data_IF_719670062016
#
_entry.id   IF_719670062016
#
_cell.length_a   1.000
_cell.length_b   1.000
_cell.length_c   1.000
_cell.angle_alpha   90.00
_cell.angle_beta   90.00
_cell.angle_gamma   90.00
#
_symmetry.space_group_name_H-M   'P 1'
#
loop_
_entity.id
_entity.type
_entity.pdbx_description
1 polymer ?
#
# COMPACT_ATOMS: atom_id res chain seq x y z
N UNK A 1 -11.50 -12.73 0.20
CA UNK A 1 -10.58 -11.92 0.76
C UNK A 1 -10.77 -10.52 1.15
N UNK A 2 -11.69 -10.25 0.16
CA UNK A 2 -11.68 -8.72 -0.16
C UNK A 2 -12.56 -8.03 0.09
N UNK A 3 -13.27 -8.11 1.37
CA UNK A 3 -14.43 -7.52 1.61
C UNK A 3 -15.15 -6.83 0.33
N UNK A 4 -15.47 -7.35 -0.28
CA UNK A 4 -16.71 -6.83 -1.65
C UNK A 4 -17.94 -7.00 -1.88
N UNK A 5 -18.42 -7.36 -0.17
CA UNK A 5 -19.95 -8.59 -0.41
C UNK A 5 -21.00 -6.95 0.38
N UNK A 6 -21.73 -6.50 -0.08
CA UNK A 6 -22.67 -5.62 -0.09
C UNK A 6 -23.47 -6.22 1.44
N UNK A 7 -23.79 -5.42 2.09
CA UNK A 7 -24.51 -5.57 3.53
C UNK A 7 -23.88 -5.99 4.54
N UNK A 8 -22.48 -6.24 4.44
CA UNK A 8 -21.64 -6.75 5.21
C UNK A 8 -20.12 -5.68 5.89
N UNK A 9 -19.97 -5.25 6.91
CA UNK A 9 -18.69 -4.19 7.10
C UNK A 9 -17.45 -5.39 7.20
N UNK A 10 -17.42 -6.75 7.37
CA UNK A 10 -16.43 -8.02 7.43
C UNK A 10 -17.11 -8.71 7.00
N UNK A 11 -15.87 -9.40 5.70
CA UNK A 11 -15.93 -10.87 5.70
C UNK A 11 -15.26 -11.79 6.30
N UNK A 12 -15.54 -12.82 6.07
CA UNK A 12 -14.55 -14.14 6.55
C UNK A 12 -12.79 -13.86 5.86
N UNK A 13 -12.03 -14.18 6.15
CA UNK A 13 -10.60 -13.71 6.13
C UNK A 13 -9.76 -13.06 5.91
N UNK A 14 -11.32 -11.41 5.86
CA UNK A 14 -10.36 -10.24 5.86
C UNK A 14 -9.54 -10.08 6.89
N UNK A 15 -9.47 -9.88 8.02
CA UNK A 15 -8.92 -9.99 8.97
C UNK A 15 -7.39 -10.79 9.13
N UNK A 16 -7.51 -12.14 8.61
CA UNK A 16 -6.61 -12.44 8.01
C UNK A 16 -5.70 -12.51 7.52
N UNK A 17 -6.21 -11.64 6.10
CA UNK A 17 -5.27 -10.93 5.04
C UNK A 17 -4.53 -9.87 5.06
N UNK A 18 -5.19 -8.90 6.09
CA UNK A 18 -4.97 -7.75 6.40
C UNK A 18 -3.75 -7.87 7.56
N UNK A 19 -3.85 -9.12 8.40
CA UNK A 19 -2.47 -9.60 9.41
C UNK A 19 -1.50 -10.02 8.13
N UNK A 20 -1.96 -11.12 7.78
CA UNK A 20 -0.56 -11.40 6.73
C UNK A 20 0.08 -10.28 5.88
N UNK A 21 -0.94 -9.35 5.52
CA UNK A 21 -0.22 -8.23 4.53
C UNK A 21 0.17 -7.48 5.29
N UNK A 22 0.01 -7.13 6.40
CA UNK A 22 0.79 -5.92 7.52
C UNK A 22 2.33 -6.22 8.11
N UNK A 23 2.41 -8.13 8.28
CA UNK A 23 3.51 -8.70 8.43
C UNK A 23 4.30 -8.59 7.40
N UNK A 24 3.93 -8.43 6.43
CA UNK A 24 4.92 -8.89 4.86
C UNK A 24 5.26 -7.18 4.55
N UNK A 25 4.25 -6.09 4.94
CA UNK A 25 5.05 -4.88 5.36
C UNK A 25 5.88 -4.43 6.04
N UNK A 26 5.79 -4.66 6.94
CA UNK A 26 7.00 -4.46 8.30
C UNK A 26 8.10 -4.91 7.96
N UNK A 27 8.27 -6.77 7.68
CA UNK A 27 8.83 -7.22 7.13
C UNK A 27 9.88 -6.19 5.48
N UNK A 28 9.01 -5.78 4.85
CA UNK A 28 9.42 -5.31 3.80
C UNK A 28 10.18 -4.05 3.99
N UNK A 29 9.66 -3.35 5.14
CA UNK A 29 10.24 -1.84 5.44
C UNK A 29 11.46 -2.05 6.49
N UNK A 30 12.07 -3.15 7.15
CA UNK A 30 13.27 -2.91 7.44
C UNK A 30 14.85 -3.12 6.42
N UNK A 31 14.03 -4.00 5.83
CA UNK A 31 15.01 -4.31 3.81
C UNK A 31 15.35 -3.03 3.56
N UNK A 32 14.19 -2.50 3.02
CA UNK A 32 14.20 -1.14 2.64
C UNK A 32 14.59 -0.14 3.13
N UNK A 33 14.94 -0.13 4.37
CA UNK A 33 15.73 0.74 5.32
C UNK A 33 16.96 0.76 4.99
N UNK A 34 17.58 -0.79 5.58
CA UNK A 34 18.75 -1.19 5.02
C UNK A 34 19.69 -1.25 3.94
N UNK A 35 19.08 -1.69 3.14
CA UNK A 35 19.54 -1.06 1.82
C UNK A 35 18.76 -0.06 1.05
N UNK A 36 18.53 1.36 1.86
CA UNK A 36 18.07 2.44 1.29
C UNK A 36 17.11 2.01 -0.46
N UNK A 37 16.07 1.29 -0.32
CA UNK A 37 15.34 1.18 -1.26
C UNK A 37 14.08 1.57 -1.28
N UNK A 38 13.49 1.79 -2.46
CA UNK A 38 11.93 2.27 -2.36
C UNK A 38 11.72 0.57 -2.87
N UNK A 39 10.43 0.51 -1.90
CA UNK A 39 9.77 -0.71 -2.53
C UNK A 39 8.09 -0.65 -2.71
N UNK A 40 8.17 -1.42 -3.83
CA UNK A 40 6.33 -0.99 -4.32
C UNK A 40 5.81 -2.81 -3.99
N UNK A 41 4.72 -2.64 -3.15
CA UNK A 41 3.75 -4.08 -1.98
C UNK A 41 2.93 -4.43 -3.05
N UNK A 42 2.45 -5.05 -4.32
CA UNK A 42 1.16 -5.36 -4.02
C UNK A 42 0.43 -6.16 -3.53
N UNK A 43 -0.83 -5.91 -3.03
CA UNK A 43 -1.98 -6.47 -2.09
C UNK A 43 -3.17 -6.90 -3.15
N UNK A 44 -3.53 -8.11 -2.23
CA UNK A 44 -4.94 -8.44 -2.89
C UNK A 44 -5.90 -7.47 -2.85
N UNK A 45 -7.33 -7.30 -3.72
CA UNK A 45 -8.04 -6.68 -2.99
C UNK A 45 -9.20 -6.56 -3.98
N UNK A 46 -9.14 -7.08 -5.71
CA UNK A 46 -10.04 -6.52 -6.87
C UNK A 46 -9.69 -5.49 -7.14
N UNK A 47 -11.68 -4.89 -6.62
CA UNK A 47 -11.80 -3.66 -6.98
C UNK A 47 -11.87 -3.00 -5.78
N UNK A 48 -11.72 -3.56 -4.36
CA UNK A 48 -11.70 -2.65 -3.42
C UNK A 48 -10.40 -2.94 -2.73
N UNK A 49 -9.70 -1.35 -2.08
CA UNK A 49 -8.54 -1.01 -1.30
C UNK A 49 -8.91 -1.40 -0.13
N UNK A 50 -9.69 -2.32 0.67
CA UNK A 50 -9.43 -2.11 1.69
C UNK A 50 -8.82 -2.52 2.67
N UNK A 51 -8.04 -3.75 2.06
CA UNK A 51 -7.00 -4.79 2.28
C UNK A 51 -5.73 -3.97 2.36
N UNK A 52 -5.21 -3.12 1.07
CA UNK A 52 -4.09 -1.83 1.06
C UNK A 52 -4.43 -0.87 1.93
N UNK A 53 -5.59 -0.69 2.35
CA UNK A 53 -5.56 0.51 3.22
C UNK A 53 -5.18 0.56 4.31
N UNK A 54 -5.74 -1.03 5.09
CA UNK A 54 -5.68 -1.44 6.48
C UNK A 54 -4.53 -1.99 6.39
N UNK A 55 -3.52 -2.56 6.04
CA UNK A 55 -2.50 -2.89 5.84
C UNK A 55 -1.77 -2.37 5.46
N UNK A 56 -1.59 -1.02 5.14
CA UNK A 56 -0.64 -0.28 4.65
C UNK A 56 -0.37 0.39 5.88
N UNK A 57 -1.70 1.02 6.37
CA UNK A 57 -1.47 1.99 7.58
C UNK A 57 -0.96 0.73 8.84
N UNK A 58 -1.54 0.12 9.23
CA UNK A 58 -1.06 -1.01 10.00
C UNK A 58 0.63 -1.66 9.86
N UNK A 59 1.34 -1.55 8.58
CA UNK A 59 2.33 -2.02 8.21
C UNK A 59 3.35 -0.69 8.05
N UNK A 60 2.68 0.60 8.31
CA UNK A 60 3.68 2.09 8.12
C UNK A 60 4.11 2.15 7.03
N UNK A 61 3.60 1.54 6.22
CA UNK A 61 3.90 2.06 4.33
C UNK A 61 3.41 3.54 4.08
N UNK A 62 4.68 3.94 3.18
CA UNK A 62 4.89 5.50 3.26
C UNK A 62 4.00 6.46 1.98
N UNK A 63 3.12 5.75 1.33
CA UNK A 63 2.32 5.50 0.23
C UNK A 63 1.11 4.29 -0.04
N UNK A 64 0.05 4.91 -0.04
CA UNK A 64 -1.08 3.82 -0.05
C UNK A 64 -1.87 4.23 -1.29
N UNK A 65 -2.13 3.28 -2.53
CA UNK A 65 -2.81 3.14 -3.87
C UNK A 65 -3.83 2.32 -3.87
N UNK A 66 -4.72 3.38 -3.92
CA UNK A 66 -6.52 2.38 -3.72
C UNK A 66 -6.93 2.78 -5.00
N UNK A 67 -8.21 1.69 -5.56
CA UNK A 67 -8.77 1.27 -6.63
C UNK A 67 -9.93 2.49 -6.87
N UNK A 68 -10.32 2.99 -5.33
CA UNK A 68 -11.44 3.92 -4.96
C UNK A 68 -11.05 5.35 -5.37
N UNK A 69 -9.35 5.25 -5.73
CA UNK A 69 -8.77 7.40 -6.02
C UNK A 69 -7.61 6.64 -6.92
N UNK A 70 -7.95 6.77 -8.19
CA UNK A 70 -6.48 7.39 -8.97
C UNK A 70 -5.74 7.92 -8.46
N UNK A 71 -4.42 7.49 -8.29
CA UNK A 71 -3.30 8.64 -7.99
C UNK A 71 -2.41 9.15 -8.93
N UNK A 72 -1.88 9.79 -8.92
CA UNK A 72 -0.81 10.46 -9.67
C UNK A 72 0.60 10.01 -9.44
N UNK A 73 1.59 9.54 -10.54
CA UNK A 73 2.45 8.45 -10.41
C UNK A 73 3.64 10.40 -9.69
N UNK A 74 3.15 11.18 -10.07
CA UNK A 74 4.47 12.32 -10.12
C UNK A 74 4.31 12.78 -8.38
N UNK A 75 3.43 12.14 -7.86
CA UNK A 75 3.06 12.62 -6.15
C UNK A 75 3.25 11.57 -5.39
N UNK A 76 3.71 10.35 -5.91
CA UNK A 76 4.02 9.31 -5.22
C UNK A 76 5.87 9.83 -5.54
N UNK A 77 6.36 9.97 -6.72
CA UNK A 77 8.20 10.29 -6.78
C UNK A 77 8.34 11.45 -5.97
N UNK A 78 7.50 12.52 -5.92
CA UNK A 78 7.58 13.69 -5.00
C UNK A 78 7.72 13.11 -3.76
N UNK A 79 6.67 12.47 -2.55
CA UNK A 79 6.53 11.95 -1.86
C UNK A 79 7.81 11.23 -1.52
N UNK A 80 8.51 10.37 -1.75
CA UNK A 80 9.61 9.75 -2.11
C UNK A 80 10.68 10.90 -2.02
N UNK A 81 10.73 11.63 -3.33
CA UNK A 81 12.38 12.56 -3.29
C UNK A 81 12.40 13.59 -1.86
N UNK A 82 10.61 14.08 -1.40
CA UNK A 82 11.07 14.77 0.18
C UNK A 82 11.18 14.13 1.24
N UNK A 83 11.32 12.35 1.37
CA UNK A 83 11.70 11.55 2.46
C UNK A 83 12.92 11.49 2.30
N UNK A 84 14.04 11.42 0.84
CA UNK A 84 14.87 11.08 0.81
C UNK A 84 15.37 12.61 1.12
N UNK A 85 15.29 13.40 1.11
CA UNK A 85 15.85 15.01 1.01
C UNK A 85 16.03 15.13 2.63
N UNK A 86 14.86 14.64 3.69
CA UNK A 86 15.06 14.51 4.75
C UNK A 86 15.71 13.58 5.82
N UNK A 87 16.88 12.71 4.81
CA UNK A 87 17.74 11.40 5.55
C UNK A 87 17.36 10.23 5.11
N UNK A 88 15.87 10.20 5.11
CA UNK A 88 15.02 9.13 5.08
C UNK A 88 15.53 8.25 3.39
N UNK A 89 16.16 7.91 3.35
CA UNK A 89 16.54 7.39 2.05
C UNK A 89 15.89 5.73 1.75
N UNK A 90 14.68 5.27 2.22
CA UNK A 90 14.21 4.47 1.98
C UNK A 90 12.61 4.77 2.02
N UNK A 91 11.33 3.92 1.04
CA UNK A 91 9.62 4.16 1.50
C UNK A 91 9.34 2.85 0.75
N UNK A 92 8.10 2.59 1.29
CA UNK A 92 7.35 1.43 1.04
C UNK A 92 6.14 1.66 0.47
N UNK A 93 5.66 1.31 -0.62
CA UNK A 93 4.30 1.88 -0.90
C UNK A 93 3.61 0.39 -1.38
N UNK A 94 2.07 0.54 -0.62
CA UNK A 94 1.35 -0.41 -1.02
C UNK A 94 0.53 -0.23 -1.81
N UNK A 95 0.45 -0.94 -2.45
CA UNK A 95 -0.65 -0.51 -4.22
C UNK A 95 -1.54 -2.11 -4.01
N UNK A 96 -3.05 -1.24 -4.25
CA UNK A 96 -4.47 -2.18 -4.08
C UNK A 96 -4.21 -2.99 -5.45
N UNK A 97 -4.32 -4.22 -6.19
CA UNK A 97 -3.99 -5.01 -7.20
C UNK A 97 -4.95 -4.37 -8.52
N UNK A 98 -5.73 -3.66 -7.85
CA UNK A 98 -7.31 -2.81 -8.72
C UNK A 98 -6.41 -1.21 -8.74
N UNK A 99 -5.05 -0.83 -7.88
CA UNK A 99 -5.19 0.78 -8.02
C UNK A 99 -4.64 1.01 -9.32
N UNK A 100 -5.05 1.85 -10.26
CA UNK A 100 -4.71 2.49 -11.05
C UNK A 100 -4.15 3.99 -11.16
N UNK A 101 -3.10 4.55 -12.03
CA UNK A 101 -3.00 5.98 -11.77
C UNK A 101 -3.63 6.78 -12.46
N UNK A 102 -4.38 8.03 -12.50
CA UNK A 102 -4.78 8.93 -13.49
C UNK A 102 -4.67 9.10 -14.78
N UNK A 103 -5.67 9.48 -15.87
CA UNK A 103 -5.24 9.74 -16.96
C UNK A 103 -4.49 10.70 -17.20
N UNK A 104 -3.39 10.33 -17.53
CA UNK A 104 -2.35 10.99 -18.53
C UNK A 104 -0.53 11.17 -17.37
N UNK A 105 -0.71 10.46 -16.17
CA UNK A 105 -0.06 9.90 -15.35
C UNK A 105 1.26 10.16 -15.96
#
# INVERSE_FOLDING_TARGET
IDNDISATDRTFGFDTAVGVATEAIDRLKTTAESHQRVMVVEVMGRHAGWIALESGMAGGAHGICLPERPFQVDDLVKMVEERFSRGKKFAVICVAEGAHPAEGS
#
